data_IF_227077028969
#
_entry.id   IF_227077028969
#
_cell.length_a   1.000
_cell.length_b   1.000
_cell.length_c   1.000
_cell.angle_alpha   90.00
_cell.angle_beta   90.00
_cell.angle_gamma   90.00
#
_symmetry.space_group_name_H-M   'P 1'
#
loop_
_entity.id
_entity.type
_entity.pdbx_description
1 polymer ?
#
# COMPACT_ATOMS: atom_id res chain seq x y z
N UNK A 1 -29.29 2.01 8.76
CA UNK A 1 -29.25 1.26 9.39
C UNK A 1 -28.05 0.30 9.51
N UNK A 2 -26.70 0.82 8.75
CA UNK A 2 -25.74 0.65 8.80
C UNK A 2 -24.52 0.84 10.02
N UNK A 3 -25.25 2.01 10.63
CA UNK A 3 -24.15 2.49 11.09
C UNK A 3 -24.14 2.94 12.70
N UNK A 4 -25.80 2.14 13.52
CA UNK A 4 -26.08 1.46 14.01
C UNK A 4 -25.66 0.24 14.78
N UNK A 5 -24.95 -0.76 14.14
CA UNK A 5 -24.29 -1.89 13.72
C UNK A 5 -22.65 -1.77 13.89
N UNK A 6 -22.16 -0.91 14.39
CA UNK A 6 -20.84 -0.39 14.37
C UNK A 6 -20.82 -0.37 16.35
N UNK A 7 -21.79 -0.48 16.92
CA UNK A 7 -21.76 -0.35 18.22
C UNK A 7 -21.61 -1.85 18.41
N UNK A 8 -20.62 -1.96 19.77
CA UNK A 8 -19.67 -3.22 20.20
C UNK A 8 -18.36 -3.37 19.48
N UNK A 9 -17.95 -2.61 18.21
CA UNK A 9 -17.02 -2.67 17.68
C UNK A 9 -15.67 -1.91 18.89
N UNK A 10 -14.54 -2.52 17.94
CA UNK A 10 -12.83 -1.93 18.65
C UNK A 10 -12.00 -1.36 18.14
N UNK A 11 -12.18 -0.32 18.24
CA UNK A 11 -10.96 0.44 17.32
C UNK A 11 -9.53 0.50 17.95
N UNK A 12 -8.40 1.15 17.17
CA UNK A 12 -7.22 1.43 18.19
C UNK A 12 -6.82 2.54 17.64
N UNK A 13 -7.11 4.25 18.57
CA UNK A 13 -7.15 5.97 18.40
C UNK A 13 -5.70 6.00 19.47
N UNK A 14 -5.39 6.86 18.65
CA UNK A 14 -4.25 7.67 19.35
C UNK A 14 -5.56 8.62 20.18
N UNK A 15 -5.07 8.64 21.51
CA UNK A 15 -5.48 9.45 22.15
C UNK A 15 -4.65 10.19 22.92
N UNK A 16 -3.95 10.52 22.58
CA UNK A 16 -2.82 11.83 22.89
C UNK A 16 -3.64 13.08 23.32
N UNK A 17 -3.76 13.77 24.46
CA UNK A 17 -4.78 14.86 24.86
C UNK A 17 -6.53 14.42 25.14
N UNK A 18 -6.73 13.50 25.20
CA UNK A 18 -8.00 13.15 25.02
C UNK A 18 -7.86 13.17 26.82
N UNK A 19 -9.25 14.01 27.32
CA UNK A 19 -9.45 14.08 28.54
C UNK A 19 -9.37 12.79 29.35
N UNK A 20 -8.75 12.09 30.59
CA UNK A 20 -9.03 10.86 31.24
C UNK A 20 -8.86 9.19 30.09
N UNK A 21 -8.02 9.75 29.05
CA UNK A 21 -7.40 8.75 28.70
C UNK A 21 -5.57 8.48 28.82
N UNK A 22 -5.10 7.70 28.48
CA UNK A 22 -3.89 7.30 28.71
C UNK A 22 -3.13 7.96 27.26
N UNK A 23 -1.83 8.42 27.25
CA UNK A 23 -1.65 9.08 26.27
C UNK A 23 -1.07 8.03 25.15
N UNK A 24 -1.11 7.65 23.50
CA UNK A 24 -1.01 6.96 22.69
C UNK A 24 -1.65 6.44 22.43
N UNK A 25 -1.76 5.19 21.25
CA UNK A 25 -2.53 4.41 21.02
C UNK A 25 -2.92 3.67 21.59
N UNK A 26 -4.66 3.55 22.03
CA UNK A 26 -5.52 2.86 22.83
C UNK A 26 -6.53 2.11 22.36
N UNK A 27 -6.98 0.99 22.80
CA UNK A 27 -7.87 0.35 22.27
C UNK A 27 -9.24 0.88 22.57
N UNK A 28 -10.13 1.52 21.91
CA UNK A 28 -11.47 1.74 22.25
C UNK A 28 -12.56 1.21 21.82
N UNK A 29 -13.75 0.62 22.78
CA UNK A 29 -15.13 0.47 22.09
C UNK A 29 -16.20 1.57 22.11
N UNK A 30 -16.97 1.22 20.52
CA UNK A 30 -17.80 2.13 19.87
C UNK A 30 -19.25 1.43 21.27
N UNK A 31 -19.08 2.52 22.30
CA UNK A 31 -20.44 1.91 22.79
C UNK A 31 -21.65 2.47 22.50
N UNK A 32 -21.89 3.71 21.63
CA UNK A 32 -23.44 4.33 21.44
C UNK A 32 -23.08 4.96 20.02
N UNK A 33 -23.98 4.52 19.33
CA UNK A 33 -24.06 6.14 18.02
C UNK A 33 -24.75 6.77 18.60
N UNK A 34 -24.36 8.11 18.64
CA UNK A 34 -24.41 9.29 18.97
C UNK A 34 -25.66 10.28 18.20
N UNK A 35 -25.05 10.68 17.10
CA UNK A 35 -25.63 11.19 15.81
C UNK A 35 -24.81 11.34 14.59
N UNK A 36 -25.43 11.87 13.67
CA UNK A 36 -24.81 12.23 12.50
C UNK A 36 -25.23 13.49 11.68
N UNK A 37 -24.09 13.88 11.21
CA UNK A 37 -24.05 15.85 10.83
C UNK A 37 -23.86 15.71 9.29
N UNK A 38 -23.58 16.91 8.85
CA UNK A 38 -23.59 16.92 7.16
C UNK A 38 -21.81 16.59 7.00
N UNK A 39 -21.16 16.28 7.52
CA UNK A 39 -19.56 15.84 7.49
C UNK A 39 -19.39 14.77 8.10
N UNK A 40 -19.59 14.18 9.18
CA UNK A 40 -19.04 13.81 10.05
C UNK A 40 -20.26 12.82 11.05
N UNK A 41 -20.04 11.88 11.31
CA UNK A 41 -20.70 10.75 12.31
C UNK A 41 -19.99 10.63 13.82
N UNK A 42 -20.60 10.13 14.97
CA UNK A 42 -20.32 10.67 16.50
C UNK A 42 -20.93 9.03 17.13
N UNK A 43 -19.80 8.75 17.88
CA UNK A 43 -19.73 7.64 18.18
C UNK A 43 -19.31 7.50 19.65
N UNK A 44 -19.86 7.09 21.02
CA UNK A 44 -19.83 7.81 22.42
C UNK A 44 -18.63 6.07 22.08
N UNK A 45 -17.32 6.64 22.95
CA UNK A 45 -16.42 5.83 23.36
C UNK A 45 -15.81 5.32 24.65
N UNK A 46 -15.77 4.02 24.53
CA UNK A 46 -15.33 3.54 26.19
C UNK A 46 -13.63 2.74 26.36
N UNK A 47 -12.84 2.85 27.56
CA UNK A 47 -12.02 2.00 27.65
C UNK A 47 -12.47 0.88 27.29
N UNK A 48 -11.53 -0.64 27.22
CA UNK A 48 -11.66 -1.78 27.06
C UNK A 48 -12.01 -2.15 28.89
N UNK A 49 -11.20 -1.72 29.46
CA UNK A 49 -11.20 -2.27 30.51
C UNK A 49 -12.20 -1.69 31.40
N UNK A 50 -13.09 -0.29 31.01
CA UNK A 50 -14.20 0.22 31.59
C UNK A 50 -15.35 0.14 30.61
N UNK A 51 -15.99 -0.72 29.71
CA UNK A 51 -16.79 -0.63 29.29
C UNK A 51 -18.31 0.42 29.22
N UNK A 52 -18.46 0.51 30.28
CA UNK A 52 -19.86 1.72 30.25
C UNK A 52 -19.67 2.89 30.48
N UNK A 53 -18.55 3.31 30.94
CA UNK A 53 -17.16 4.13 30.28
C UNK A 53 -17.98 5.72 29.16
N UNK A 54 -19.30 5.76 29.43
CA UNK A 54 -19.43 7.06 28.29
C UNK A 54 -19.34 8.39 28.19
N UNK A 55 -18.42 9.18 28.37
CA UNK A 55 -17.64 10.09 29.00
C UNK A 55 -16.88 10.82 27.38
N UNK A 56 -16.70 10.16 26.92
CA UNK A 56 -15.82 10.59 25.22
C UNK A 56 -16.35 10.11 24.25
N UNK A 57 -16.29 10.74 23.28
CA UNK A 57 -16.99 11.05 21.76
C UNK A 57 -16.16 10.88 20.72
N UNK A 58 -16.29 9.80 19.97
CA UNK A 58 -15.58 10.02 18.34
C UNK A 58 -16.53 10.44 17.31
N UNK A 59 -15.82 11.27 16.80
CA UNK A 59 -16.13 12.31 15.90
C UNK A 59 -15.60 11.81 14.43
N UNK A 60 -16.01 11.11 13.89
CA UNK A 60 -15.75 10.62 12.28
C UNK A 60 -15.79 11.57 11.39
N UNK A 61 -14.71 12.43 10.67
CA UNK A 61 -15.84 12.58 9.25
C UNK A 61 -16.11 11.54 8.07
N UNK A 62 -16.94 12.36 6.90
CA UNK A 62 -17.72 11.26 6.43
C UNK A 62 -16.51 11.25 4.92
N UNK A 63 -16.40 12.38 4.74
CA UNK A 63 -15.45 12.34 3.37
C UNK A 63 -14.28 11.32 3.93
N UNK A 64 -13.81 10.61 5.00
CA UNK A 64 -13.40 10.12 5.63
C UNK A 64 -13.56 8.32 4.39
N UNK A 65 -12.58 8.16 3.53
CA UNK A 65 -13.29 6.60 2.89
C UNK A 65 -12.82 5.36 3.90
N UNK A 66 -12.24 5.61 4.66
CA UNK A 66 -12.07 5.65 6.18
C UNK A 66 -13.78 4.47 6.70
N UNK A 67 -15.01 5.71 6.69
CA UNK A 67 -16.48 5.56 6.70
C UNK A 67 -17.01 4.54 6.12
N UNK A 68 -16.70 4.22 4.74
CA UNK A 68 -17.43 3.25 4.10
C UNK A 68 -16.41 1.93 4.06
N UNK A 69 -15.48 2.22 4.31
CA UNK A 69 -14.67 0.60 4.09
C UNK A 69 -14.49 0.39 5.41
N UNK A 70 -14.49 1.19 6.63
CA UNK A 70 -14.14 0.66 7.88
C UNK A 70 -15.55 -0.02 8.27
N UNK A 71 -16.66 0.82 8.01
CA UNK A 71 -17.90 0.33 7.81
C UNK A 71 -18.34 -0.80 7.31
N UNK A 72 -17.79 -1.17 5.68
CA UNK A 72 -17.81 -2.27 5.15
C UNK A 72 -17.07 -3.38 5.40
N UNK A 73 -15.69 -3.09 6.51
CA UNK A 73 -14.44 -4.27 5.98
C UNK A 73 -13.84 -3.85 7.02
N UNK A 74 -14.07 -4.44 8.23
CA UNK A 74 -13.43 -5.10 9.29
C UNK A 74 -11.81 -4.75 9.65
N UNK A 75 -11.68 -3.81 9.96
CA UNK A 75 -10.74 -3.43 10.81
C UNK A 75 -11.51 -3.42 12.59
N UNK A 76 -12.73 -3.41 12.72
CA UNK A 76 -13.40 -3.48 13.76
C UNK A 76 -13.06 -5.15 14.86
N UNK A 77 -12.38 -5.16 15.80
CA UNK A 77 -12.58 -6.05 16.77
C UNK A 77 -13.78 -6.42 17.28
N UNK A 78 -14.74 -7.34 17.42
CA UNK A 78 -16.18 -7.20 18.32
C UNK A 78 -15.66 -7.29 19.67
N UNK A 79 -16.38 -6.95 20.78
CA UNK A 79 -16.22 -7.06 21.81
C UNK A 79 -17.18 -8.31 22.45
N UNK A 80 -16.94 -9.22 21.85
CA UNK A 80 -17.76 -10.55 21.67
C UNK A 80 -18.71 -11.18 23.43
N UNK A 81 -17.65 -10.57 24.29
CA UNK A 81 -18.39 -10.83 25.58
C UNK A 81 -19.53 -9.91 25.96
N UNK A 82 -19.58 -8.95 25.81
CA UNK A 82 -20.52 -7.80 25.59
C UNK A 82 -21.36 -7.92 24.19
N UNK A 83 -21.11 -8.17 23.32
CA UNK A 83 -21.64 -8.27 21.54
C UNK A 83 -21.70 -9.18 21.62
N UNK A 84 -22.24 -10.52 22.28
CA UNK A 84 -22.01 -11.81 21.27
C UNK A 84 -23.03 -12.19 20.27
N UNK A 85 -23.85 -11.42 20.13
CA UNK A 85 -24.84 -11.45 18.50
C UNK A 85 -24.49 -10.18 17.62
N UNK A 86 -23.78 -9.71 17.66
CA UNK A 86 -23.17 -8.42 16.85
C UNK A 86 -23.56 -8.87 15.53
N UNK A 87 -23.50 -8.33 14.45
CA UNK A 87 -23.40 -8.51 12.98
C UNK A 87 -22.09 -8.50 12.41
N UNK A 88 -21.05 -8.37 13.05
CA UNK A 88 -20.17 -8.15 12.77
C UNK A 88 -18.85 -9.59 13.78
N UNK A 89 -19.48 -10.04 14.76
CA UNK A 89 -18.89 -11.02 15.51
C UNK A 89 -18.93 -12.17 14.80
N UNK A 90 -18.26 -12.81 13.45
CA UNK A 90 -18.32 -13.57 12.22
C UNK A 90 -16.70 -14.31 12.88
N UNK A 91 -16.95 -15.96 12.62
CA UNK A 91 -15.67 -16.80 12.76
C UNK A 91 -14.93 -16.42 11.78
N UNK A 92 -13.33 -16.51 12.14
CA UNK A 92 -12.55 -15.88 10.92
C UNK A 92 -12.38 -16.96 9.86
N UNK A 93 -12.98 -17.69 9.74
CA UNK A 93 -13.40 -18.79 8.34
C UNK A 93 -14.71 -17.95 7.30
N UNK A 94 -15.64 -17.53 8.35
CA UNK A 94 -16.62 -17.14 7.41
C UNK A 94 -16.29 -15.45 7.74
N UNK A 95 -15.49 -14.46 8.04
CA UNK A 95 -14.89 -13.77 8.00
C UNK A 95 -14.14 -13.39 6.37
N UNK A 96 -12.98 -14.76 6.31
CA UNK A 96 -12.37 -14.84 4.85
C UNK A 96 -13.71 -14.63 3.95
N UNK A 97 -14.33 -15.78 3.79
CA UNK A 97 -15.18 -16.22 2.98
C UNK A 97 -15.99 -14.85 2.23
N UNK A 98 -16.39 -14.06 3.79
CA UNK A 98 -17.06 -12.99 2.94
C UNK A 98 -15.94 -11.60 2.65
N UNK A 99 -14.94 -11.48 2.90
CA UNK A 99 -14.04 -10.85 2.25
C UNK A 99 -13.61 -10.96 0.59
N UNK A 100 -13.38 -12.26 0.37
CA UNK A 100 -13.58 -12.88 -0.70
C UNK A 100 -14.57 -12.48 -1.69
N UNK A 101 -15.95 -12.53 -1.09
CA UNK A 101 -16.98 -12.01 -2.11
C UNK A 101 -17.17 -10.65 -2.14
N UNK A 102 -17.37 -9.80 -1.18
CA UNK A 102 -17.44 -8.54 -0.91
C UNK A 102 -15.91 -7.70 -1.07
N UNK A 103 -14.63 -8.43 -0.97
CA UNK A 103 -13.76 -7.36 -1.23
C UNK A 103 -12.85 -7.75 -1.99
N UNK A 104 -12.84 -9.02 -2.98
CA UNK A 104 -12.57 -8.90 -4.16
C UNK A 104 -13.15 -8.16 -4.93
N UNK A 105 -14.88 -8.08 -5.00
CA UNK A 105 -15.45 -7.13 -5.91
C UNK A 105 -15.15 -5.49 -5.96
N UNK A 106 -15.12 -5.35 -4.48
CA UNK A 106 -14.64 -4.15 -4.13
C UNK A 106 -13.20 -3.59 -4.56
N UNK A 107 -11.91 -4.67 -5.39
CA UNK A 107 -10.91 -4.59 -5.64
C UNK A 107 -10.47 -3.82 -7.18
N UNK A 108 -11.98 -4.83 -7.66
CA UNK A 108 -12.20 -3.91 -9.07
C UNK A 108 -12.85 -2.80 -9.29
N UNK A 109 -13.23 -1.84 -8.45
CA UNK A 109 -13.87 -0.75 -8.17
C UNK A 109 -12.66 -0.14 -8.46
N UNK A 110 -12.92 0.97 -9.57
CA UNK A 110 -11.74 1.77 -10.10
C UNK A 110 -11.89 3.21 -8.63
N UNK A 111 -13.05 3.54 -8.12
CA UNK A 111 -13.00 4.28 -6.97
C UNK A 111 -12.63 3.99 -5.65
N UNK A 112 -12.33 2.40 -5.46
CA UNK A 112 -11.67 2.09 -4.55
C UNK A 112 -10.35 2.71 -4.17
N UNK A 113 -9.45 2.17 -5.34
CA UNK A 113 -7.83 3.30 -5.74
C UNK A 113 -7.89 4.53 -5.61
N UNK A 114 -9.20 5.49 -5.54
CA UNK A 114 -9.30 6.74 -5.37
C UNK A 114 -9.31 6.95 -3.67
N UNK A 115 -10.16 6.05 -3.14
CA UNK A 115 -10.05 6.36 -1.79
C UNK A 115 -9.13 5.17 -0.66
N UNK A 116 -8.33 4.75 -1.37
CA UNK A 116 -6.92 4.64 -0.87
C UNK A 116 -5.85 5.82 -0.71
N UNK A 117 -5.73 6.20 0.79
CA UNK A 117 -5.59 7.70 1.18
C UNK A 117 -3.76 7.42 0.65
N UNK A 118 -3.22 6.85 1.04
CA UNK A 118 -1.71 6.67 0.17
C UNK A 118 -1.78 7.26 -1.27
N UNK A 119 -2.45 6.36 -1.91
CA UNK A 119 -2.67 6.21 -3.37
C UNK A 119 -3.70 7.60 -3.87
N UNK A 120 -4.16 7.91 -3.00
CA UNK A 120 -4.65 9.92 -3.42
C UNK A 120 -3.43 10.52 -3.17
N UNK A 121 -2.89 10.73 -2.24
CA UNK A 121 -1.55 10.91 -2.14
C UNK A 121 -0.24 11.07 -3.52
N UNK A 122 -0.59 10.06 -3.90
CA UNK A 122 0.57 9.76 -5.06
C UNK A 122 0.08 10.17 -6.49
N UNK A 123 -1.50 10.25 -6.21
CA UNK A 123 -2.09 11.04 -7.49
C UNK A 123 -2.15 12.39 -7.50
N UNK A 124 -2.11 12.54 -6.01
CA UNK A 124 -2.20 14.52 -5.91
C UNK A 124 -0.20 15.00 -6.55
N UNK A 125 0.46 13.96 -6.33
CA UNK A 125 1.87 14.50 -6.13
C UNK A 125 2.08 13.88 -7.91
N UNK A 126 1.48 13.31 -8.60
CA UNK A 126 1.85 13.08 -9.93
C UNK A 126 0.83 14.06 -10.72
N UNK A 127 -0.20 14.23 -10.16
CA UNK A 127 -1.02 15.67 -11.20
C UNK A 127 0.26 17.13 -10.98
N UNK A 128 0.80 16.87 -9.70
CA UNK A 128 1.63 18.39 -9.00
C UNK A 128 2.58 18.36 -10.25
N UNK A 129 3.24 17.22 -10.58
CA UNK A 129 4.49 16.95 -11.40
C UNK A 129 3.95 17.28 -13.02
N UNK A 130 3.34 16.34 -13.19
CA UNK A 130 2.79 17.09 -14.81
C UNK A 130 2.42 18.83 -14.71
N UNK A 131 1.57 19.17 -14.12
CA UNK A 131 1.13 20.48 -13.80
C UNK A 131 2.94 21.28 -13.62
N UNK A 132 3.37 20.86 -13.51
CA UNK A 132 5.49 21.30 -13.26
C UNK A 132 5.20 21.33 -14.73
N UNK A 133 5.81 19.78 -15.27
CA UNK A 133 6.12 19.56 -16.38
C UNK A 133 5.53 20.22 -17.81
N UNK A 134 4.11 21.15 -17.95
CA UNK A 134 3.71 21.36 -18.51
C UNK A 134 3.80 23.24 -18.51
N UNK A 135 4.27 23.63 -17.39
CA UNK A 135 4.53 25.11 -16.92
C UNK A 135 5.39 25.44 -18.06
N UNK A 136 6.56 24.82 -18.54
CA UNK A 136 7.43 25.44 -20.29
C UNK A 136 6.79 24.73 -21.64
N UNK A 137 5.80 24.02 -21.77
CA UNK A 137 4.92 23.66 -22.83
C UNK A 137 4.65 22.49 -22.79
N UNK A 138 4.23 22.04 -23.90
CA UNK A 138 3.08 20.57 -24.05
C UNK A 138 4.53 19.66 -23.47
N UNK A 139 4.23 18.16 -22.97
CA UNK A 139 5.45 17.32 -22.72
C UNK A 139 4.73 15.82 -23.22
N UNK A 140 5.30 15.15 -24.24
CA UNK A 140 5.00 13.79 -24.56
C UNK A 140 5.18 12.90 -23.09
N UNK A 141 3.97 12.37 -22.97
CA UNK A 141 3.53 11.35 -21.70
C UNK A 141 4.26 10.00 -21.65
N UNK A 142 5.01 9.44 -23.11
CA UNK A 142 5.45 8.06 -22.88
C UNK A 142 6.51 7.92 -22.06
N UNK A 143 7.39 8.43 -22.11
CA UNK A 143 8.63 8.61 -21.25
C UNK A 143 8.28 9.49 -19.91
N UNK A 144 6.86 9.95 -19.23
CA UNK A 144 6.82 10.42 -18.31
C UNK A 144 7.54 9.43 -16.98
N UNK A 145 7.88 10.31 -15.79
CA UNK A 145 8.47 9.62 -15.15
C UNK A 145 6.80 9.12 -13.92
N UNK A 146 6.39 9.88 -14.33
CA UNK A 146 4.71 9.26 -13.76
C UNK A 146 3.82 8.52 -14.42
N UNK A 147 4.19 7.96 -15.50
CA UNK A 147 3.60 7.14 -16.37
C UNK A 147 2.32 5.96 -15.91
N UNK A 148 3.42 5.41 -15.46
CA UNK A 148 2.77 4.09 -14.49
C UNK A 148 1.18 4.38 -13.59
N UNK A 149 1.19 6.13 -13.01
CA UNK A 149 0.23 6.22 -12.26
C UNK A 149 -0.66 7.33 -12.93
N UNK A 150 -0.30 7.44 -14.54
CA UNK A 150 -1.63 8.08 -15.19
C UNK A 150 -2.77 6.84 -14.98
N UNK A 151 -3.71 6.95 -14.94
CA UNK A 151 -4.89 6.60 -14.68
C UNK A 151 -6.13 7.04 -15.16
N UNK A 152 -7.50 6.53 -15.09
CA UNK A 152 -8.58 6.66 -15.23
C UNK A 152 -8.65 8.34 -13.75
N UNK A 153 -8.34 7.32 -12.53
CA UNK A 153 -8.64 7.78 -11.46
C UNK A 153 -8.08 8.98 -11.19
N UNK A 154 -6.44 9.27 -11.70
CA UNK A 154 -5.91 10.60 -12.22
C UNK A 154 -6.24 11.45 -12.89
N UNK A 155 -6.98 11.56 -14.12
CA UNK A 155 -8.08 12.09 -14.64
C UNK A 155 -9.38 12.80 -13.87
N UNK A 156 -9.79 11.50 -13.54
CA UNK A 156 -10.99 11.93 -12.67
C UNK A 156 -10.83 13.31 -11.26
N UNK A 157 -9.74 13.02 -10.54
CA UNK A 157 -9.13 13.68 -10.05
C UNK A 157 -8.94 15.20 -10.11
N UNK A 158 -7.27 15.54 -11.43
CA UNK A 158 -7.42 16.52 -11.48
C UNK A 158 -8.31 17.14 -12.10
N UNK A 159 -9.64 16.60 -12.53
CA UNK A 159 -11.20 17.51 -13.47
C UNK A 159 -12.06 18.05 -11.24
N UNK A 160 -11.63 17.19 -11.13
CA UNK A 160 -12.45 17.34 -9.42
C UNK A 160 -12.00 18.52 -9.35
N UNK A 161 -10.18 18.85 -9.12
CA UNK A 161 -9.58 19.91 -8.87
C UNK A 161 -9.52 21.42 -9.70
N UNK A 162 -9.64 21.15 -11.14
CA UNK A 162 -10.81 22.22 -11.52
C UNK A 162 -11.86 22.85 -11.59
N UNK A 163 -12.93 21.79 -11.30
CA UNK A 163 -14.48 21.66 -10.97
C UNK A 163 -13.95 22.68 -9.70
N UNK A 164 -13.29 22.28 -8.87
CA UNK A 164 -14.00 22.56 -7.34
C UNK A 164 -13.22 23.87 -6.94
N UNK A 165 -12.28 24.58 -7.96
CA UNK A 165 -11.30 25.57 -7.70
C UNK A 165 -10.43 25.61 -7.14
N UNK A 166 -9.77 24.39 -7.12
CA UNK A 166 -8.74 23.82 -5.71
C UNK A 166 -7.04 23.67 -6.14
N UNK A 167 -6.95 24.89 -7.12
CA UNK A 167 -5.89 24.95 -7.69
C UNK A 167 -5.35 26.16 -7.87
N UNK A 168 -4.56 26.36 -7.57
CA UNK A 168 -3.78 27.54 -8.04
C UNK A 168 -3.51 28.35 -9.36
N UNK A 169 -4.76 29.56 -9.05
CA UNK A 169 -5.03 29.78 -10.63
C UNK A 169 -4.04 30.53 -11.51
N UNK A 170 -2.68 30.19 -11.12
CA UNK A 170 -1.92 30.89 -12.09
C UNK A 170 -1.13 29.31 -12.43
N UNK A 171 -1.92 27.85 -11.98
CA UNK A 171 -1.70 26.57 -12.21
C UNK A 171 -2.35 26.10 -13.34
N UNK A 172 -3.58 26.55 -13.31
CA UNK A 172 -4.99 26.17 -13.75
C UNK A 172 -4.72 25.91 -15.31
N UNK A 173 -4.35 26.56 -16.13
CA UNK A 173 -4.00 26.68 -17.76
C UNK A 173 -2.86 25.28 -18.00
N UNK A 174 -2.06 25.10 -17.42
CA UNK A 174 -0.92 23.97 -16.92
C UNK A 174 -1.78 22.61 -16.93
N UNK A 175 -2.41 22.67 -15.93
CA UNK A 175 -3.23 21.59 -15.13
C UNK A 175 -4.20 21.41 -16.65
N UNK A 176 -5.32 22.20 -17.06
CA UNK A 176 -5.64 22.01 -18.24
C UNK A 176 -5.11 21.08 -19.61
N UNK A 177 -3.97 21.49 -19.67
CA UNK A 177 -3.30 20.91 -20.79
C UNK A 177 -3.13 19.72 -20.40
N UNK A 178 -2.23 19.27 -19.28
CA UNK A 178 -1.82 18.20 -18.82
C UNK A 178 -2.99 16.91 -19.07
N UNK A 179 -3.58 17.54 -18.74
CA UNK A 179 -5.01 16.74 -18.25
C UNK A 179 -5.63 15.89 -20.00
N UNK A 180 -5.69 16.97 -20.35
CA UNK A 180 -6.10 16.90 -21.84
C UNK A 180 -5.36 16.14 -22.85
N UNK A 181 -3.35 16.00 -22.41
CA UNK A 181 -2.92 14.97 -23.23
C UNK A 181 -2.42 14.01 -22.10
N UNK A 182 -3.23 13.71 -20.89
CA UNK A 182 -3.24 12.69 -19.98
C UNK A 182 -4.02 11.37 -20.94
N UNK A 183 -5.44 11.70 -20.97
CA UNK A 183 -6.79 11.33 -22.13
C UNK A 183 -6.43 11.01 -23.15
N UNK A 184 -5.51 11.89 -23.83
CA UNK A 184 -5.34 11.48 -24.99
C UNK A 184 -4.25 10.32 -24.73
N UNK A 185 -3.18 10.33 -23.57
CA UNK A 185 -2.46 9.42 -23.94
C UNK A 185 -2.77 7.75 -22.86
N UNK A 186 -3.77 8.64 -22.77
CA UNK A 186 -4.52 6.75 -22.03
C UNK A 186 -5.40 5.91 -23.26
N UNK A 187 -5.51 7.38 -24.05
CA UNK A 187 -6.27 6.16 -25.26
C UNK A 187 -5.60 6.02 -26.13
N UNK A 188 -4.57 6.19 -26.30
CA UNK A 188 -3.19 5.93 -27.35
C UNK A 188 -2.67 4.65 -26.87
N UNK A 189 -2.60 4.27 -25.43
CA UNK A 189 -1.93 3.33 -24.57
C UNK A 189 -3.03 2.23 -24.79
N UNK A 190 -4.15 2.31 -24.46
CA UNK A 190 -5.05 1.33 -24.81
C UNK A 190 -5.41 0.96 -26.22
N UNK A 191 -5.63 1.75 -27.11
CA UNK A 191 -4.89 1.10 -28.73
C UNK A 191 -3.78 0.51 -29.14
N UNK A 192 -2.83 0.76 -28.21
CA UNK A 192 -1.60 -0.20 -28.23
C UNK A 192 -1.46 -1.48 -27.51
N UNK A 193 -2.88 -1.44 -26.47
CA UNK A 193 -2.29 -2.67 -25.62
C UNK A 193 -1.05 -2.36 -24.65
N UNK A 194 -0.91 -1.12 -24.41
CA UNK A 194 0.24 -0.82 -23.15
C UNK A 194 0.02 0.09 -22.34
N UNK A 195 -1.41 0.17 -22.19
CA UNK A 195 -2.31 0.61 -21.16
C UNK A 195 -2.27 -0.46 -19.76
N UNK A 196 -1.31 -0.12 -18.84
CA UNK A 196 -1.40 -1.04 -17.74
C UNK A 196 -1.03 0.18 -15.87
N UNK A 197 -1.97 0.73 -16.02
CA UNK A 197 -1.25 1.76 -14.38
C UNK A 197 -1.53 0.65 -13.63
N UNK A 198 -1.17 1.40 -12.31
CA UNK A 198 -0.86 0.75 -11.26
C UNK A 198 -2.27 0.02 -10.51
N UNK A 199 -2.77 1.53 -10.99
CA UNK A 199 -4.37 1.03 -10.17
C UNK A 199 -5.27 -0.07 -10.25
N UNK A 200 -4.30 -0.99 -11.89
CA UNK A 200 -5.68 -2.37 -12.79
C UNK A 200 -4.79 -3.25 -11.77
N UNK A 201 -3.41 -3.41 -11.20
CA UNK A 201 -2.97 -4.50 -10.23
C UNK A 201 -3.54 -4.55 -9.06
N UNK A 202 -4.09 -5.84 -8.66
CA UNK A 202 -5.17 -6.49 -7.83
C UNK A 202 -3.96 -6.38 -6.56
N UNK A 203 -2.78 -6.71 -6.83
CA UNK A 203 -1.45 -6.80 -5.40
C UNK A 203 -1.00 -5.69 -4.91
N UNK A 204 -1.38 -3.93 -5.90
CA UNK A 204 -1.25 -2.88 -5.36
C UNK A 204 -2.32 -2.71 -4.45
N UNK A 205 -3.17 -2.80 -4.97
CA UNK A 205 -4.49 -2.51 -4.07
C UNK A 205 -4.33 -3.32 -2.89
N UNK A 206 -4.05 -5.01 -2.95
CA UNK A 206 -4.27 -5.23 -1.24
C UNK A 206 -2.90 -5.03 -0.92
N UNK A 207 -1.96 -4.62 -0.98
CA UNK A 207 -1.04 -4.05 -0.29
C UNK A 207 -1.41 -2.72 0.18
N UNK A 208 -2.20 -1.83 -0.69
CA UNK A 208 -2.77 -0.31 -0.51
C UNK A 208 -3.51 -0.42 1.22
N UNK A 209 -4.71 -1.53 1.22
CA UNK A 209 -5.71 -1.87 1.88
C UNK A 209 -5.10 -2.10 3.25
N UNK A 210 -3.74 -3.57 3.32
CA UNK A 210 -2.72 -3.61 4.19
C UNK A 210 -2.35 -2.63 5.29
N UNK A 211 -1.48 -1.68 3.90
CA UNK A 211 -0.76 -0.48 4.63
C UNK A 211 -2.12 0.61 5.56
N UNK A 212 -2.98 0.66 4.69
CA UNK A 212 -4.67 1.38 5.92
C UNK A 212 -5.03 0.81 7.10
N UNK A 213 -4.91 -0.32 6.85
CA UNK A 213 -5.21 -1.39 8.04
C UNK A 213 -6.66 -1.43 7.83
N UNK A 214 -7.02 -1.34 6.63
CA UNK A 214 -8.22 -2.00 5.84
C UNK A 214 -8.81 -3.38 5.87
N UNK A 215 -7.24 -4.33 5.85
CA UNK A 215 -6.76 -5.96 6.03
C UNK A 215 -6.04 -6.03 7.04
N UNK A 216 -5.92 -6.98 7.68
CA UNK A 216 -4.69 -7.60 8.44
C UNK A 216 -3.96 -8.62 7.54
N UNK A 217 -2.45 -9.02 7.75
CA UNK A 217 -1.60 -9.78 6.83
C UNK A 217 -1.96 -10.99 6.82
N UNK A 218 -3.08 -11.76 7.93
CA UNK A 218 -3.44 -12.85 7.27
C UNK A 218 -4.43 -13.04 6.58
N UNK A 219 -5.77 -12.05 6.56
CA UNK A 219 -6.46 -11.54 5.32
C UNK A 219 -6.07 -11.31 4.25
N UNK A 220 -4.55 -10.59 3.64
CA UNK A 220 -4.09 -10.54 2.81
C UNK A 220 -3.43 -11.35 1.90
N UNK A 221 -2.76 -12.62 3.16
CA UNK A 221 -1.85 -13.77 2.47
C UNK A 221 -3.20 -14.78 1.93
N UNK A 222 -4.54 -14.81 2.85
CA UNK A 222 -5.57 -15.55 2.10
C UNK A 222 -6.07 -15.24 0.68
N UNK A 223 -6.31 -13.97 0.82
CA UNK A 223 -6.96 -13.49 -0.29
C UNK A 223 -5.82 -13.83 -1.65
N UNK A 224 -4.55 -13.18 -1.32
CA UNK A 224 -3.41 -13.50 -1.93
C UNK A 224 -3.54 -14.88 -3.18
N UNK A 225 -4.15 -16.23 -2.54
CA UNK A 225 -3.79 -17.13 -2.89
C UNK A 225 -5.34 -17.85 -3.72
N UNK A 226 -6.24 -17.02 -3.70
CA UNK A 226 -7.50 -17.36 -4.04
C UNK A 226 -7.28 -17.28 -5.40
N UNK A 227 -8.31 -18.60 -6.11
CA UNK A 227 -8.74 -18.56 -7.02
C UNK A 227 -8.75 -16.98 -7.69
N UNK A 228 -10.39 -16.61 -8.01
CA UNK A 228 -10.41 -15.45 -8.08
C UNK A 228 -9.68 -14.53 -8.30
N UNK A 229 -8.76 -14.09 -7.56
CA UNK A 229 -7.51 -13.08 -7.72
C UNK A 229 -6.69 -13.21 -8.24
N UNK A 230 -6.39 -14.40 -8.73
CA UNK A 230 -5.40 -15.15 -10.00
C UNK A 230 -5.54 -15.17 -11.10
N UNK A 231 -7.17 -15.25 -11.43
CA UNK A 231 -7.55 -15.13 -12.90
C UNK A 231 -7.91 -14.02 -12.60
N UNK A 232 -7.34 -12.76 -12.47
CA UNK A 232 -7.20 -11.07 -12.25
C UNK A 232 -5.74 -10.62 -12.87
N UNK A 233 -4.78 -11.79 -12.20
CA UNK A 233 -3.61 -11.15 -12.00
C UNK A 233 -2.72 -11.36 -13.69
N UNK A 234 -2.43 -10.32 -14.18
CA UNK A 234 -1.88 -10.33 -15.50
C UNK A 234 -0.10 -10.06 -15.61
N UNK A 235 0.78 -11.03 -15.90
CA UNK A 235 2.02 -11.03 -15.53
C UNK A 235 2.86 -10.04 -15.47
N UNK A 236 2.66 -9.53 -17.02
CA UNK A 236 2.77 -8.16 -17.53
C UNK A 236 2.63 -7.12 -16.57
N UNK A 237 2.07 -6.68 -15.42
CA UNK A 237 1.65 -5.98 -13.80
C UNK A 237 2.71 -6.30 -13.31
N UNK A 238 3.84 -7.56 -13.06
CA UNK A 238 4.27 -7.79 -11.60
C UNK A 238 5.72 -6.88 -11.63
N UNK A 239 6.13 -6.81 -12.96
CA UNK A 239 7.72 -5.90 -12.78
C UNK A 239 7.08 -4.72 -11.75
N UNK A 240 6.42 -4.36 -12.19
CA UNK A 240 5.79 -2.35 -11.43
C UNK A 240 5.58 -2.32 -10.05
N UNK A 241 4.75 -3.45 -9.55
CA UNK A 241 3.97 -3.67 -8.31
C UNK A 241 5.00 -3.18 -7.34
N UNK A 242 6.20 -3.61 -7.28
CA UNK A 242 7.30 -3.24 -6.08
C UNK A 242 7.33 -1.93 -5.84
N UNK A 243 7.55 -1.72 -7.12
CA UNK A 243 8.25 0.16 -7.10
C UNK A 243 6.65 0.76 -6.53
N UNK A 244 5.62 0.25 -7.16
CA UNK A 244 4.17 1.00 -6.47
C UNK A 244 4.19 0.59 -5.23
N UNK A 245 4.06 -0.19 -4.41
CA UNK A 245 4.12 -0.86 -3.13
C UNK A 245 4.88 -0.11 -2.37
N UNK A 246 6.57 0.09 -2.79
CA UNK A 246 7.78 0.62 -1.95
C UNK A 246 7.42 2.78 -2.09
N UNK A 247 6.51 2.83 -3.42
CA UNK A 247 6.15 4.47 -3.52
C UNK A 247 5.17 4.69 -2.32
N UNK A 248 3.58 3.83 -1.87
CA UNK A 248 2.70 3.67 -0.98
C UNK A 248 3.65 4.19 0.63
N UNK A 249 4.42 2.53 0.54
CA UNK A 249 5.09 2.60 1.62
C UNK A 249 5.30 3.83 2.56
N UNK A 250 6.51 4.32 1.57
CA UNK A 250 7.49 5.70 1.71
C UNK A 250 6.71 6.75 1.89
N UNK A 251 5.69 7.00 1.58
CA UNK A 251 4.85 7.85 1.42
C UNK A 251 3.92 8.05 2.84
N UNK A 252 3.21 7.45 2.95
CA UNK A 252 2.76 6.66 4.73
C UNK A 252 3.57 7.09 5.58
N UNK A 253 4.77 6.12 5.62
CA UNK A 253 6.14 6.35 6.72
C UNK A 253 6.58 7.82 7.28
N UNK A 254 5.83 8.89 5.85
CA UNK A 254 6.52 10.30 5.98
C UNK A 254 7.46 10.59 5.80
N UNK A 255 8.16 9.60 5.08
CA UNK A 255 9.25 10.30 4.54
C UNK A 255 9.59 10.51 3.30
N UNK A 256 10.29 12.36 3.58
CA UNK A 256 11.03 12.76 2.58
C UNK A 256 12.29 11.64 2.53
N UNK A 257 12.87 11.27 1.17
CA UNK A 257 13.81 10.91 0.57
C UNK A 257 15.09 11.68 1.09
N UNK A 258 15.42 12.52 1.27
CA UNK A 258 16.11 13.56 1.67
C UNK A 258 16.58 13.39 3.12
N UNK A 259 18.30 12.94 3.29
CA UNK A 259 18.96 12.54 3.95
C UNK A 259 19.21 11.64 5.70
N UNK A 260 19.51 10.87 5.90
CA UNK A 260 20.29 10.43 6.72
C UNK A 260 19.30 10.58 8.25
N UNK A 261 18.93 9.90 8.60
CA UNK A 261 18.99 10.08 10.42
C UNK A 261 17.25 9.84 10.71
N UNK A 262 17.02 8.48 11.39
CA UNK A 262 15.93 8.22 11.91
C UNK A 262 14.50 7.84 11.22
N UNK A 263 14.23 6.55 10.68
CA UNK A 263 13.70 4.97 10.49
C UNK A 263 12.00 5.08 10.58
N UNK A 264 12.04 4.96 9.17
CA UNK A 264 10.33 4.44 9.52
C UNK A 264 9.71 3.20 9.98
N UNK A 265 10.07 3.06 11.61
CA UNK A 265 9.89 1.86 12.16
C UNK A 265 8.35 0.96 12.38
N UNK A 266 7.67 1.78 12.37
CA UNK A 266 6.14 1.64 12.64
C UNK A 266 5.33 0.72 11.95
N UNK A 267 5.87 0.98 10.82
CA UNK A 267 5.09 0.08 9.32
C UNK A 267 5.73 -0.99 8.70
N UNK A 268 7.40 -1.08 9.01
CA UNK A 268 7.96 -1.63 8.79
C UNK A 268 7.43 -3.30 8.77
N UNK A 269 6.73 -3.76 9.41
CA UNK A 269 5.90 -4.99 9.23
C UNK A 269 4.87 -5.30 8.31
N UNK A 270 4.47 -4.33 7.98
CA UNK A 270 3.34 -4.16 7.12
C UNK A 270 3.84 -4.36 5.27
N UNK A 271 5.18 -3.84 5.36
CA UNK A 271 6.10 -3.65 4.20
C UNK A 271 6.76 -4.94 3.77
N UNK A 272 7.11 -6.01 4.94
CA UNK A 272 7.82 -7.25 4.69
C UNK A 272 6.33 -8.15 5.12
N UNK A 273 4.88 -8.20 5.19
CA UNK A 273 3.75 -8.75 4.82
C UNK A 273 3.34 -8.44 3.86
N UNK A 274 3.62 -7.49 2.78
CA UNK A 274 3.44 -7.05 1.70
C UNK A 274 4.64 -7.86 0.77
N UNK A 275 5.56 -8.28 1.19
CA UNK A 275 6.35 -9.47 0.44
C UNK A 275 6.08 -10.37 -0.27
N UNK A 276 5.24 -10.96 0.81
CA UNK A 276 4.72 -12.21 0.66
C UNK A 276 3.21 -11.88 -0.62
N UNK A 277 2.51 -10.93 -1.28
CA UNK A 277 1.95 -11.30 -2.23
C UNK A 277 2.79 -11.43 -3.43
N UNK A 278 4.02 -11.36 -3.39
CA UNK A 278 4.74 -11.39 -4.41
C UNK A 278 4.91 -12.99 -4.48
N UNK A 279 5.37 -13.58 -3.52
CA UNK A 279 5.40 -15.13 -2.90
C UNK A 279 4.43 -15.74 -3.86
N UNK A 280 3.02 -15.12 -3.18
CA UNK A 280 1.33 -15.69 -3.45
C UNK A 280 1.32 -15.41 -4.97
N UNK A 281 1.47 -14.23 -5.92
CA UNK A 281 1.25 -14.29 -6.89
C UNK A 281 1.88 -15.56 -8.42
N UNK A 282 3.11 -16.12 -7.46
CA UNK A 282 4.05 -16.87 -8.43
C UNK A 282 3.31 -18.49 -8.13
N UNK A 283 2.41 -18.40 -7.03
CA UNK A 283 1.23 -19.64 -7.02
C UNK A 283 0.17 -19.49 -8.84
N UNK A 284 -0.05 -18.45 -8.99
CA UNK A 284 -0.88 -17.90 -10.10
C UNK A 284 -0.02 -18.19 -11.46
N UNK A 285 1.18 -17.77 -11.34
CA UNK A 285 1.96 -17.98 -12.14
C UNK A 285 3.35 -19.14 -12.44
N UNK A 286 2.96 -20.01 -12.87
CA UNK A 286 3.80 -21.25 -12.55
C UNK A 286 5.38 -20.79 -13.16
N UNK A 287 5.44 -20.65 -14.60
CA UNK A 287 6.26 -20.19 -15.39
C UNK A 287 7.58 -18.94 -14.85
N UNK A 288 6.67 -18.02 -13.81
CA UNK A 288 7.22 -16.95 -13.00
C UNK A 288 7.40 -17.20 -11.55
N UNK A 289 7.32 -18.11 -10.96
CA UNK A 289 7.40 -18.65 -9.42
C UNK A 289 8.29 -18.05 -9.09
N UNK A 290 9.50 -18.68 -9.57
CA UNK A 290 10.96 -18.49 -8.98
C UNK A 290 11.43 -17.01 -9.29
N UNK A 291 11.05 -16.31 -10.16
CA UNK A 291 10.89 -15.00 -10.71
C UNK A 291 10.14 -14.34 -9.29
N UNK A 292 8.99 -14.27 -8.91
CA UNK A 292 7.98 -13.85 -7.67
C UNK A 292 8.95 -14.35 -5.97
N UNK A 293 9.50 -15.77 -6.03
CA UNK A 293 9.98 -16.08 -4.73
C UNK A 293 11.20 -15.40 -4.42
N UNK A 294 11.70 -14.86 -5.65
CA UNK A 294 13.24 -13.96 -5.38
C UNK A 294 12.93 -11.98 -4.99
N UNK A 295 11.90 -11.75 -5.89
CA UNK A 295 11.74 -10.91 -6.05
C UNK A 295 10.71 -10.63 -4.16
N UNK A 296 10.43 -11.41 -3.52
CA UNK A 296 9.38 -11.45 -2.36
C UNK A 296 10.92 -11.75 -1.26
N UNK A 297 11.60 -12.47 -1.65
CA UNK A 297 13.05 -12.67 -0.55
C UNK A 297 13.72 -11.68 -0.76
N UNK A 298 14.37 -10.87 -1.93
CA UNK A 298 15.32 -10.05 -2.23
C UNK A 298 14.61 -8.60 -1.69
N UNK A 299 13.16 -8.11 -1.76
CA UNK A 299 12.86 -6.74 -0.97
C UNK A 299 12.61 -7.49 0.23
N UNK A 300 12.14 -8.73 1.04
CA UNK A 300 12.01 -8.63 2.06
C UNK A 300 13.70 -8.52 2.95
N UNK A 301 14.50 -9.11 2.46
CA UNK A 301 15.67 -8.78 2.45
C UNK A 301 16.23 -7.62 3.20
N UNK A 302 16.29 -6.86 2.33
CA UNK A 302 16.36 -5.36 1.77
C UNK A 302 15.49 -4.68 3.28
N UNK A 303 14.42 -4.78 2.98
CA UNK A 303 13.74 -4.13 4.08
C UNK A 303 13.77 -4.80 5.74
N UNK A 304 13.89 -5.86 6.17
CA UNK A 304 14.52 -6.45 7.32
C UNK A 304 16.00 -5.49 7.29
N UNK A 305 17.16 -5.75 6.14
CA UNK A 305 18.01 -4.67 6.18
C UNK A 305 17.91 -3.12 6.85
N UNK A 306 17.08 -2.48 6.44
CA UNK A 306 16.98 -1.23 6.43
C UNK A 306 16.05 -0.81 8.13
N UNK A 307 15.73 -1.54 8.19
CA UNK A 307 14.52 -1.67 9.74
C UNK A 307 15.58 -2.15 11.01
N UNK A 308 16.71 -2.96 10.70
CA UNK A 308 17.60 -3.52 11.81
C UNK A 308 17.06 -4.76 12.38
N UNK A 309 16.74 -5.46 11.44
CA UNK A 309 16.38 -6.75 11.94
C UNK A 309 17.64 -7.60 12.01
N UNK A 310 17.37 -8.46 12.68
CA UNK A 310 19.01 -9.35 12.85
C UNK A 310 19.42 -9.89 11.56
N UNK A 311 20.76 -10.02 11.48
CA UNK A 311 21.71 -10.26 10.33
C UNK A 311 21.24 -11.15 9.74
N UNK A 312 21.47 -12.56 10.33
CA UNK A 312 20.92 -13.68 9.88
C UNK A 312 19.58 -14.05 9.37
N UNK A 313 18.82 -13.04 9.50
CA UNK A 313 17.27 -13.19 8.93
C UNK A 313 17.70 -12.35 7.53
N UNK A 314 18.23 -11.47 7.57
CA UNK A 314 18.36 -10.69 6.29
C UNK A 314 19.43 -11.45 5.24
N UNK A 315 20.23 -12.08 5.69
CA UNK A 315 21.17 -12.79 4.95
C UNK A 315 20.31 -14.13 4.53
N UNK A 316 19.87 -14.01 4.71
CA UNK A 316 19.18 -15.80 4.48
C UNK A 316 18.14 -15.62 3.36
N UNK A 317 17.06 -14.21 3.65
CA UNK A 317 16.54 -13.99 2.75
C UNK A 317 17.05 -13.36 0.97
N UNK A 318 17.97 -12.83 1.26
CA UNK A 318 19.16 -11.76 0.48
C UNK A 318 19.66 -13.05 -0.57
N UNK A 319 20.60 -14.14 0.21
CA UNK A 319 21.05 -15.22 -0.57
C UNK A 319 20.22 -16.30 -1.37
N UNK A 320 18.40 -16.31 -0.67
CA UNK A 320 17.56 -17.29 -1.21
C UNK A 320 17.44 -16.76 -2.84
N UNK A 321 17.40 -15.37 -2.47
CA UNK A 321 17.24 -14.08 -3.68
C UNK A 321 18.44 -14.33 -4.66
N UNK A 322 19.78 -14.37 -3.91
CA UNK A 322 21.03 -14.24 -4.91
C UNK A 322 20.92 -15.65 -5.50
N UNK A 323 20.46 -16.67 -5.38
CA UNK A 323 21.03 -18.13 -5.58
C UNK A 323 19.97 -18.22 -6.86
N UNK A 324 18.17 -17.67 -6.62
CA UNK A 324 17.47 -17.57 -7.83
C UNK A 324 18.09 -16.86 -8.88
N UNK A 325 18.36 -15.58 -8.92
CA UNK A 325 18.67 -14.86 -9.83
C UNK A 325 19.90 -14.98 -10.62
N UNK A 326 20.58 -15.67 -9.95
CA UNK A 326 21.91 -16.56 -10.55
C UNK A 326 21.89 -17.17 -11.48
N UNK A 327 19.93 -17.90 -11.24
CA UNK A 327 19.80 -19.09 -11.66
C UNK A 327 19.38 -18.64 -12.76
N UNK A 328 18.33 -17.84 -12.99
CA UNK A 328 17.34 -17.05 -14.26
C UNK A 328 18.39 -15.84 -14.95
N UNK A 329 19.18 -15.84 -14.73
CA UNK A 329 19.86 -15.10 -15.06
C UNK A 329 20.10 -13.48 -15.42
N UNK A 330 19.30 -13.08 -14.03
CA UNK A 330 18.70 -11.55 -14.13
C UNK A 330 19.49 -10.54 -13.66
N UNK A 331 20.66 -10.45 -14.41
CA UNK A 331 22.34 -10.01 -13.86
C UNK A 331 21.82 -8.22 -12.80
N UNK A 332 20.61 -7.80 -13.49
CA UNK A 332 20.51 -6.03 -12.87
C UNK A 332 19.92 -6.96 -10.88
N UNK A 333 19.03 -7.61 -11.12
CA UNK A 333 18.31 -7.97 -9.39
C UNK A 333 19.21 -8.73 -8.90
N UNK A 334 20.16 -9.28 -9.43
CA UNK A 334 21.49 -9.98 -9.01
C UNK A 334 22.44 -9.00 -8.97
N UNK A 335 22.58 -7.95 -9.12
CA UNK A 335 23.53 -6.69 -8.84
C UNK A 335 23.03 -6.17 -7.51
N UNK A 336 22.02 -6.21 -7.49
CA UNK A 336 21.49 -5.14 -6.72
C UNK A 336 20.80 -5.55 -5.20
N UNK A 337 21.21 -7.53 -5.63
CA UNK A 337 20.74 -8.44 -4.14
C UNK A 337 22.16 -8.35 -3.33
N UNK A 338 23.43 -8.30 -4.71
CA UNK A 338 24.50 -8.16 -3.96
C UNK A 338 25.11 -7.24 -3.10
N UNK A 339 24.50 -5.96 -3.50
CA UNK A 339 25.15 -4.73 -3.32
C UNK A 339 24.50 -4.34 -1.20
N UNK A 340 23.00 -5.47 -1.55
CA UNK A 340 22.86 -5.37 -0.32
C UNK A 340 22.92 -6.41 0.88
N UNK A 341 23.52 -7.30 0.32
CA UNK A 341 24.59 -8.15 0.84
C UNK A 341 26.00 -7.64 1.81
N UNK A 342 26.46 -7.37 1.00
CA UNK A 342 27.66 -6.74 0.89
C UNK A 342 27.19 -5.51 2.39
N UNK A 343 26.56 -4.49 1.77
CA UNK A 343 25.75 -3.78 2.82
C UNK A 343 25.50 -4.37 4.49
N UNK A 344 25.12 -5.13 4.54
CA UNK A 344 24.24 -5.63 5.76
C UNK A 344 25.87 -7.05 6.30
N UNK A 345 26.75 -6.95 5.47
CA UNK A 345 27.73 -7.89 5.80
C UNK A 345 28.83 -6.76 6.53
N UNK A 346 28.91 -5.51 5.99
CA UNK A 346 30.70 -4.55 5.70
C UNK A 346 30.76 -4.55 7.06
N UNK A 347 29.87 -4.01 8.44
CA UNK A 347 30.22 -4.04 9.88
C UNK A 347 30.73 -5.03 10.50
N UNK A 348 30.06 -6.28 10.63
CA UNK A 348 30.07 -7.35 11.47
C UNK A 348 30.50 -8.43 10.59
N UNK A 349 30.92 -8.61 9.47
CA UNK A 349 31.95 -9.33 8.36
C UNK A 349 32.51 -8.30 7.29
N UNK A 350 33.80 -8.26 7.22
CA UNK A 350 33.78 -7.48 6.16
C UNK A 350 34.62 -8.36 5.15
N UNK A 351 35.08 -9.60 5.83
CA UNK A 351 35.59 -10.62 4.27
C UNK A 351 34.36 -10.64 3.56
N UNK A 352 33.45 -11.69 4.42
CA UNK A 352 31.96 -11.86 3.41
C UNK A 352 31.76 -10.66 2.33
N UNK A 353 31.91 -9.14 3.22
CA UNK A 353 31.32 -7.95 2.63
C UNK A 353 32.17 -7.86 1.04
N UNK A 354 33.66 -7.81 1.81
CA UNK A 354 34.63 -8.04 0.61
C UNK A 354 34.04 -8.91 -0.98
N UNK A 355 33.92 -10.25 -1.12
CA UNK A 355 33.74 -10.87 -1.22
C UNK A 355 32.40 -11.10 -2.09
N UNK A 356 31.37 -10.10 -1.74
CA UNK A 356 30.67 -9.96 -2.63
C UNK A 356 30.46 -8.44 -3.41
N UNK A 357 31.24 -7.35 -2.78
CA UNK A 357 31.49 -6.46 -3.75
C UNK A 357 32.42 -6.81 -4.62
N UNK A 358 33.38 -7.89 -4.74
CA UNK A 358 33.77 -8.65 -6.29
C UNK A 358 33.37 -8.87 -6.55
N UNK A 359 32.09 -10.08 -6.45
CA UNK A 359 31.26 -10.25 -7.47
C UNK A 359 30.33 -9.42 -7.96
N UNK A 360 29.89 -7.97 -7.57
CA UNK A 360 29.12 -7.08 -7.80
C UNK A 360 30.10 -6.37 -8.79
N UNK A 361 31.53 -6.10 -8.50
CA UNK A 361 31.81 -5.52 -9.96
C UNK A 361 32.09 -6.16 -10.55
N UNK A 362 32.32 -7.65 -10.81
CA UNK A 362 32.27 -8.41 -12.47
C UNK A 362 30.70 -8.33 -12.97
N UNK A 363 29.39 -8.25 -11.99
CA UNK A 363 28.28 -8.18 -12.80
C UNK A 363 28.27 -6.70 -13.45
N UNK A 364 28.59 -5.64 -12.49
CA UNK A 364 28.53 -4.69 -13.30
C UNK A 364 29.27 -4.18 -14.97
N UNK A 365 30.74 -4.85 -15.11
CA UNK A 365 31.41 -5.08 -16.01
C UNK A 365 30.34 -5.57 -17.02
N UNK A 366 29.30 -6.82 -16.72
CA UNK A 366 28.92 -7.23 -17.68
C UNK A 366 27.50 -6.83 -18.12
N UNK A 367 27.12 -5.80 -16.93
CA UNK A 367 26.18 -5.04 -17.60
C UNK A 367 26.56 -3.98 -18.10
N UNK A 368 27.64 -3.60 -18.57
CA UNK A 368 28.35 -2.20 -18.97
C UNK A 368 28.15 -0.91 -18.04
N UNK A 369 27.96 -1.40 -16.77
CA UNK A 369 28.03 -0.08 -16.34
C UNK A 369 29.31 0.03 -15.07
#
# INVERSE_FOLDING_TARGET
MLRDNLVGTVLKLDMTGACNWPDGEQPVLLTKFVGEGAESVVYSIAPLSEPTQDDVVLKLPKTAPYFEMDTLHHSFAVHTELYPEHPLAMSPPDRLEMLKSEMLAKVADPHLVFRIDSYREIIDASISILTMAFADGPVPLDDSPVREWIDDNLVHRATELLDEDLIVEQHRENLECALAEAEAAIVRWRASESYVPVSANPLVMLAGLLFEGFISEQEMSWLARTQELGDRLVPEHLPGVVAAVATMYHRRAGEKVSDRVRRPKRHAPDLVAACDLFAAAGTHFPDHANWCEAMADGWRGRTLLLTGHPLAEVTASLENARAIWLRLGELAEYHDTLRDLAEAHLRNDPDSAAEYLAELRAVRQALGR
#
